data_IF_797534397334
#
_entry.id   IF_797534397334
#
_cell.length_a   1.000
_cell.length_b   1.000
_cell.length_c   1.000
_cell.angle_alpha   90.00
_cell.angle_beta   90.00
_cell.angle_gamma   90.00
#
_symmetry.space_group_name_H-M   'P 1'
#
loop_
_entity.id
_entity.type
_entity.pdbx_description
1 polymer ?
#
# COMPACT_ATOMS: atom_id res chain seq x y z
N UNK A 1 10.92 0.22 1.24
CA UNK A 1 10.29 2.21 1.51
C UNK A 1 10.29 1.87 2.98
N UNK A 2 10.44 3.16 4.04
CA UNK A 2 10.58 3.15 5.18
C UNK A 2 9.53 4.24 5.68
N UNK A 3 8.44 3.87 6.46
CA UNK A 3 7.54 4.83 6.79
C UNK A 3 8.30 6.14 8.08
N UNK A 4 8.20 7.19 8.11
CA UNK A 4 8.03 7.92 9.29
C UNK A 4 7.31 7.64 10.21
N UNK A 5 7.21 7.92 11.28
CA UNK A 5 5.67 7.80 12.54
C UNK A 5 5.15 9.37 11.94
N UNK A 6 5.42 10.44 11.58
CA UNK A 6 5.16 11.69 10.93
C UNK A 6 3.96 11.12 9.63
N UNK A 7 4.63 10.49 8.61
CA UNK A 7 3.75 9.73 7.80
C UNK A 7 2.84 8.33 8.61
N UNK A 8 2.53 8.25 9.17
CA UNK A 8 1.84 7.10 10.13
C UNK A 8 0.95 8.01 10.56
N UNK A 9 1.28 8.74 11.58
CA UNK A 9 0.20 9.74 12.20
C UNK A 9 -0.48 10.42 10.86
N UNK A 10 -0.21 11.10 10.31
CA UNK A 10 -0.59 11.82 8.67
C UNK A 10 -2.17 10.78 7.76
N UNK A 11 -1.42 8.99 8.16
CA UNK A 11 -2.27 8.24 7.44
C UNK A 11 -3.32 8.08 7.94
N UNK A 12 -3.11 7.82 9.51
CA UNK A 12 -4.13 8.01 10.63
C UNK A 12 -5.43 8.56 10.71
N UNK A 13 -5.02 9.96 10.75
CA UNK A 13 -5.47 10.97 10.51
C UNK A 13 -6.68 10.92 9.25
N UNK A 14 -5.87 11.00 7.95
CA UNK A 14 -6.82 11.22 7.10
C UNK A 14 -7.72 10.08 6.45
N UNK A 15 -7.56 8.80 7.50
CA UNK A 15 -8.02 7.60 6.85
C UNK A 15 -9.47 7.73 8.16
N UNK A 16 -9.38 8.59 9.05
CA UNK A 16 -10.28 8.43 10.25
C UNK A 16 -10.09 7.41 11.49
N UNK A 17 -8.76 6.97 11.45
CA UNK A 17 -7.96 5.82 12.18
C UNK A 17 -8.07 6.39 13.99
N UNK A 18 -7.82 5.15 14.54
CA UNK A 18 -8.08 6.05 16.63
C UNK A 18 -6.49 6.74 17.01
N UNK A 19 -6.34 7.88 17.50
CA UNK A 19 -5.20 8.28 17.40
C UNK A 19 -4.52 7.74 18.23
N UNK A 20 -2.96 7.47 18.53
CA UNK A 20 -2.14 6.70 19.03
C UNK A 20 -1.32 7.43 19.43
N UNK A 21 -0.80 7.51 21.15
CA UNK A 21 0.22 8.35 21.56
C UNK A 21 1.31 7.53 20.90
N UNK A 22 2.71 8.32 20.88
CA UNK A 22 4.03 8.24 21.01
C UNK A 22 4.58 6.78 21.22
N UNK A 23 4.68 6.40 22.20
CA UNK A 23 4.95 5.10 22.41
C UNK A 23 4.29 4.47 22.14
N UNK A 24 2.74 4.05 21.61
CA UNK A 24 1.89 2.94 20.94
C UNK A 24 2.46 2.44 19.73
N UNK A 25 2.94 4.37 19.09
CA UNK A 25 3.61 4.73 17.60
C UNK A 25 5.30 3.50 18.15
N UNK A 26 5.64 3.68 19.10
CA UNK A 26 6.99 3.21 18.62
C UNK A 26 6.58 1.44 18.99
N UNK A 27 5.60 0.95 20.27
CA UNK A 27 5.78 -0.70 19.49
C UNK A 27 5.33 -1.11 18.50
N UNK A 28 4.47 -0.24 17.51
CA UNK A 28 4.21 -0.87 16.54
C UNK A 28 4.66 -0.76 14.92
N UNK A 29 5.79 0.00 14.85
CA UNK A 29 6.75 0.62 14.23
C UNK A 29 7.65 -0.73 13.19
N UNK A 30 8.30 -1.51 14.65
CA UNK A 30 8.76 -2.20 14.08
C UNK A 30 8.18 -3.49 12.85
N UNK A 31 7.17 -3.91 13.68
CA UNK A 31 5.97 -4.93 12.67
C UNK A 31 5.65 -4.01 11.47
N UNK A 32 5.13 -2.89 11.68
CA UNK A 32 4.93 -2.10 10.32
C UNK A 32 5.75 -2.01 9.08
N UNK A 33 7.25 -2.00 9.54
CA UNK A 33 8.36 -1.93 8.82
C UNK A 33 8.45 -3.63 8.22
N UNK A 34 8.26 -4.36 8.90
CA UNK A 34 7.91 -5.97 8.45
C UNK A 34 7.25 -6.10 7.53
N UNK A 35 5.80 -5.50 7.81
CA UNK A 35 5.16 -5.60 6.40
C UNK A 35 5.02 -4.83 5.29
N UNK A 36 5.75 -3.51 5.64
CA UNK A 36 6.28 -2.39 4.23
C UNK A 36 7.23 -3.24 3.54
N UNK A 37 7.86 -4.44 4.44
CA UNK A 37 9.08 -4.89 3.56
C UNK A 37 8.82 -6.06 3.14
N UNK A 38 7.83 -7.01 3.46
CA UNK A 38 6.86 -8.01 2.45
C UNK A 38 6.34 -6.90 1.52
N UNK A 39 5.81 -6.29 1.24
CA UNK A 39 4.87 -5.88 0.25
C UNK A 39 5.68 -5.12 -0.67
N UNK A 40 7.56 -4.74 -0.10
CA UNK A 40 7.75 -4.11 -1.35
C UNK A 40 8.50 -5.62 -2.46
N UNK A 41 8.84 -6.92 -1.63
CA UNK A 41 8.74 -8.44 -2.44
C UNK A 41 7.23 -8.17 -3.41
N UNK A 42 6.13 -8.14 -3.32
CA UNK A 42 5.13 -7.75 -4.22
C UNK A 42 5.62 -7.10 -5.51
N UNK A 43 6.03 -5.62 -5.52
CA UNK A 43 6.72 -4.89 -6.22
C UNK A 43 7.55 -5.74 -7.51
N UNK A 44 8.40 -6.70 -7.38
CA UNK A 44 9.60 -7.38 -7.69
C UNK A 44 8.89 -8.45 -8.46
N UNK A 45 7.67 -8.97 -8.26
CA UNK A 45 7.38 -10.08 -9.22
C UNK A 45 6.70 -9.79 -10.75
N UNK A 46 7.55 -10.19 -11.03
CA UNK A 46 7.05 -10.20 -12.99
C UNK A 46 6.20 -10.96 -12.84
N UNK A 47 5.00 -10.35 -13.50
CA UNK A 47 3.61 -10.81 -13.75
C UNK A 47 3.29 -11.00 -15.46
N UNK A 48 4.00 -10.41 -15.71
CA UNK A 48 3.96 -10.56 -16.99
C UNK A 48 3.92 -11.88 -17.98
N UNK A 49 4.17 -12.96 -17.41
CA UNK A 49 3.49 -14.21 -18.48
C UNK A 49 2.43 -14.68 -17.38
N UNK A 50 1.56 -14.17 -16.17
CA UNK A 50 0.40 -14.43 -15.75
C UNK A 50 -0.77 -13.34 -16.33
N UNK A 51 -0.64 -12.38 -16.66
CA UNK A 51 -1.34 -11.04 -17.00
C UNK A 51 -1.01 -10.81 -18.47
N UNK A 52 -1.83 -11.46 -19.66
CA UNK A 52 -1.39 -11.35 -20.82
C UNK A 52 -1.52 -9.86 -20.94
N UNK A 53 -0.32 -9.46 -21.66
CA UNK A 53 -0.62 -7.86 -22.03
C UNK A 53 -1.88 -7.57 -23.19
N UNK A 54 -2.07 -8.98 -23.45
CA UNK A 54 -3.49 -8.72 -24.31
C UNK A 54 -4.62 -8.33 -23.99
N UNK A 55 -4.64 -7.59 -22.71
CA UNK A 55 -5.58 -7.14 -21.58
C UNK A 55 -6.61 -6.44 -22.70
N UNK A 56 -7.49 -7.03 -23.08
CA UNK A 56 -9.02 -6.82 -23.91
C UNK A 56 -9.14 -4.85 -23.34
N UNK A 57 -8.65 -4.38 -24.77
CA UNK A 57 -9.43 -2.86 -25.17
C UNK A 57 -11.06 -2.88 -24.76
N UNK A 58 -11.14 -2.48 -23.39
CA UNK A 58 -12.58 -2.21 -22.94
C UNK A 58 -13.23 -1.13 -23.84
N UNK A 59 -13.89 -1.25 -24.82
CA UNK A 59 -14.37 -0.30 -25.81
C UNK A 59 -15.11 0.78 -24.94
N UNK A 60 -14.31 1.22 -24.80
CA UNK A 60 -14.88 2.84 -24.04
C UNK A 60 -15.84 3.60 -25.66
N UNK A 61 -16.95 3.87 -24.87
CA UNK A 61 -17.74 4.04 -25.96
C UNK A 61 -18.66 3.41 -27.17
N UNK A 62 -19.42 2.68 -26.76
CA UNK A 62 -20.57 2.53 -27.99
C UNK A 62 -21.61 2.06 -27.60
N UNK A 63 -22.71 3.01 -27.16
CA UNK A 63 -24.12 3.15 -27.35
C UNK A 63 -24.69 3.66 -28.49
N UNK A 64 -25.57 2.90 -29.21
CA UNK A 64 -26.42 3.60 -29.88
C UNK A 64 -26.96 4.98 -29.30
#
# INVERSE_FOLDING_TARGET
MAVSKETLIAMIRDFQGYELSDAELDIIMPDLDGYVAEVEKIRELDLSDIMSSRLLRAKEGGGP
#
